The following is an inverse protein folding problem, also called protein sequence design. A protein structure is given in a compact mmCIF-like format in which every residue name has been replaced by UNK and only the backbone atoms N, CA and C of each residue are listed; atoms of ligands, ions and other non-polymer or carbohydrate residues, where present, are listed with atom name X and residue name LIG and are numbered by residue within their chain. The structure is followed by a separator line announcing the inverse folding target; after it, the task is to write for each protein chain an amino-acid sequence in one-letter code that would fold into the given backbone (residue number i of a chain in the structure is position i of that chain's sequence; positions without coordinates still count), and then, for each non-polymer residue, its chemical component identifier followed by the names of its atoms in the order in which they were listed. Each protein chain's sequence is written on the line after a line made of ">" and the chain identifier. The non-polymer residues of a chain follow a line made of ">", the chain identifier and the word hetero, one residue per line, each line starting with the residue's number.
data_IF_857782898890
#
_entry.id   IF_857782898890
#
_cell.length_a   1.000
_cell.length_b   1.000
_cell.length_c   1.000
_cell.angle_alpha   90.00
_cell.angle_beta   90.00
_cell.angle_gamma   90.00
#
_symmetry.space_group_name_H-M   'P 1'
#
loop_
_entity.id
_entity.type
_entity.pdbx_description
1 polymer ?
#
# COMPACT_ATOMS: atom_id res chain seq x y z
N UNK A 1 0.09 38.26 -24.05
CA UNK A 1 0.53 37.15 -23.23
C UNK A 1 -0.70 35.60 -24.11
N UNK A 2 -1.88 35.81 -24.70
CA UNK A 2 -2.74 34.68 -25.09
C UNK A 2 -2.30 34.52 -26.53
N UNK A 3 -1.32 35.15 -27.45
CA UNK A 3 -1.14 34.70 -28.33
C UNK A 3 -0.10 33.64 -28.68
N UNK A 4 0.82 33.46 -27.54
CA UNK A 4 2.11 32.95 -27.63
C UNK A 4 1.15 31.44 -27.20
N UNK A 5 0.30 31.63 -26.32
CA UNK A 5 -0.01 29.83 -26.05
C UNK A 5 -1.12 29.45 -27.34
N UNK A 6 -1.39 30.34 -28.26
CA UNK A 6 -2.29 29.43 -29.85
C UNK A 6 -0.96 29.27 -30.58
N UNK A 7 0.67 30.17 -30.42
CA UNK A 7 1.05 29.11 -31.50
C UNK A 7 1.91 28.35 -31.13
N UNK A 8 1.55 27.55 -29.48
CA UNK A 8 2.03 26.56 -29.24
C UNK A 8 1.61 25.06 -29.30
N UNK A 9 0.23 25.00 -29.61
CA UNK A 9 -0.41 23.91 -30.43
C UNK A 9 -0.17 23.49 -31.65
N UNK A 10 0.80 24.00 -32.46
CA UNK A 10 0.51 23.83 -33.72
C UNK A 10 2.01 22.65 -34.42
N UNK A 11 3.01 22.47 -33.55
CA UNK A 11 4.04 21.52 -34.43
C UNK A 11 4.49 20.44 -33.48
N UNK A 12 4.29 19.74 -34.33
CA UNK A 12 4.77 17.95 -33.97
C UNK A 12 5.91 17.49 -33.99
N UNK A 13 6.89 17.87 -33.47
CA UNK A 13 8.08 17.40 -33.20
C UNK A 13 8.70 16.79 -32.13
N UNK A 14 9.65 15.54 -31.87
CA UNK A 14 9.26 14.78 -30.76
C UNK A 14 10.26 15.79 -29.53
N UNK A 15 11.23 16.25 -29.85
CA UNK A 15 12.30 17.40 -29.87
C UNK A 15 11.97 18.65 -29.07
N UNK A 16 10.82 19.20 -29.28
CA UNK A 16 10.20 20.50 -28.99
C UNK A 16 9.13 20.16 -28.49
N UNK A 17 8.13 19.31 -28.13
CA UNK A 17 7.81 18.39 -27.60
C UNK A 17 8.01 17.77 -25.96
N UNK A 18 9.09 17.55 -25.69
CA UNK A 18 9.96 17.27 -24.47
C UNK A 18 10.21 18.87 -24.14
N UNK A 19 10.47 19.47 -24.68
CA UNK A 19 10.84 20.93 -24.57
C UNK A 19 9.13 22.18 -23.85
N UNK A 20 8.36 21.64 -24.35
CA UNK A 20 7.09 21.90 -23.69
C UNK A 20 6.42 21.14 -22.83
N UNK A 21 7.04 20.07 -22.29
CA UNK A 21 6.83 19.26 -20.91
C UNK A 21 7.97 19.90 -20.01
N UNK A 22 9.04 19.84 -20.26
CA UNK A 22 10.26 20.81 -18.93
C UNK A 22 9.56 22.01 -19.23
N UNK A 23 9.06 22.78 -20.28
CA UNK A 23 9.18 24.56 -19.78
C UNK A 23 7.88 24.58 -18.89
N UNK A 24 6.54 23.42 -18.96
CA UNK A 24 5.41 23.38 -17.88
C UNK A 24 5.75 22.63 -16.84
N UNK A 25 6.74 21.85 -16.64
CA UNK A 25 7.39 21.76 -14.73
C UNK A 25 8.05 22.52 -14.70
N UNK A 26 8.75 23.24 -15.39
CA UNK A 26 9.12 24.64 -14.88
C UNK A 26 8.92 25.97 -14.41
N UNK A 27 7.47 25.83 -15.15
CA UNK A 27 6.29 26.71 -14.96
C UNK A 27 5.48 26.38 -13.68
N UNK A 28 5.24 25.37 -13.23
CA UNK A 28 4.76 24.47 -12.02
C UNK A 28 6.19 24.64 -10.72
N UNK A 29 7.28 25.02 -11.33
CA UNK A 29 8.22 25.15 -10.07
C UNK A 29 8.41 23.28 -9.64
N UNK A 30 8.04 22.48 -10.88
CA UNK A 30 8.61 21.14 -10.48
C UNK A 30 10.44 20.86 -10.23
N UNK A 31 10.97 21.50 -11.71
CA UNK A 31 12.12 21.25 -11.13
C UNK A 31 13.15 21.76 -10.35
N UNK A 32 12.88 22.83 -9.88
CA UNK A 32 13.61 23.86 -8.76
C UNK A 32 13.32 23.35 -7.62
N UNK A 33 15.01 22.90 -6.96
CA UNK A 33 15.22 22.15 -5.47
C UNK A 33 15.17 23.32 -4.31
N UNK A 34 13.91 23.43 -4.65
CA UNK A 34 13.43 24.46 -3.10
C UNK A 34 12.15 23.20 -2.56
N UNK A 35 11.48 23.93 -1.25
CA UNK A 35 10.65 23.15 -0.66
C UNK A 35 9.13 23.77 -1.08
N UNK A 36 8.78 24.71 -2.22
CA UNK A 36 7.82 25.15 -2.48
C UNK A 36 6.76 24.21 -3.49
N UNK A 37 5.60 23.31 -3.24
CA UNK A 37 4.32 22.99 -4.03
C UNK A 37 3.42 23.84 -4.14
N UNK A 38 2.67 23.68 -5.38
CA UNK A 38 1.84 24.13 -5.83
C UNK A 38 0.73 23.34 -5.40
N UNK A 39 -0.45 24.03 -5.68
CA UNK A 39 -1.74 23.59 -4.77
C UNK A 39 -2.05 22.46 -6.00
N UNK A 40 -2.94 21.54 -5.83
CA UNK A 40 -3.26 20.62 -7.17
C UNK A 40 -4.10 20.90 -7.94
N UNK A 41 -5.14 22.08 -7.63
CA UNK A 41 -6.00 22.63 -8.55
C UNK A 41 -5.26 23.45 -9.68
N UNK A 42 -4.48 24.08 -9.06
CA UNK A 42 -3.28 24.82 -10.22
C UNK A 42 -2.35 23.69 -11.00
N UNK A 43 -2.13 22.56 -10.22
CA UNK A 43 -1.71 22.14 -11.01
C UNK A 43 -2.40 21.19 -12.35
N UNK A 44 -3.68 21.40 -11.91
CA UNK A 44 -4.45 20.38 -12.87
C UNK A 44 -4.68 21.48 -13.79
N UNK A 45 -5.23 22.51 -13.91
CA UNK A 45 -5.42 23.45 -14.57
C UNK A 45 -4.85 24.00 -15.70
N UNK A 46 -3.39 23.67 -15.29
CA UNK A 46 -2.19 23.73 -16.53
C UNK A 46 -2.01 22.79 -16.86
N UNK A 47 -2.12 21.05 -16.62
CA UNK A 47 -2.26 20.19 -17.62
C UNK A 47 -3.42 20.26 -18.27
N UNK A 48 -4.58 20.71 -18.47
CA UNK A 48 -5.88 20.37 -18.74
C UNK A 48 -5.50 20.30 -20.21
N UNK A 49 -4.67 21.42 -20.86
CA UNK A 49 -4.51 21.45 -22.17
C UNK A 49 -3.70 20.38 -22.83
N UNK A 50 -2.76 19.37 -22.02
CA UNK A 50 -2.07 17.89 -22.36
C UNK A 50 -2.99 16.59 -22.63
N UNK A 51 -4.65 17.00 -22.18
CA UNK A 51 -5.40 16.42 -22.25
C UNK A 51 -6.84 16.53 -22.60
N UNK A 52 -6.40 17.18 -23.83
CA UNK A 52 -7.98 17.67 -24.47
C UNK A 52 -7.81 16.75 -25.35
N UNK A 53 -7.26 15.49 -25.82
CA UNK A 53 -8.16 14.59 -26.83
C UNK A 53 -6.17 13.16 -26.80
N UNK A 54 -6.61 12.09 -27.00
CA UNK A 54 -5.76 10.79 -26.89
C UNK A 54 -4.47 11.11 -27.36
N UNK A 55 -4.43 11.64 -28.74
CA UNK A 55 -2.71 12.02 -29.37
C UNK A 55 -2.19 12.61 -28.46
N UNK A 56 -2.80 13.94 -27.91
CA UNK A 56 -1.53 14.91 -27.11
C UNK A 56 -1.58 13.95 -25.35
N UNK A 57 -2.50 13.67 -25.21
CA UNK A 57 -2.71 12.78 -23.71
C UNK A 57 -1.02 12.16 -24.16
N UNK A 58 -0.72 10.76 -24.85
CA UNK A 58 -0.23 10.13 -24.77
C UNK A 58 0.80 10.40 -24.53
N UNK A 59 1.48 11.63 -25.77
CA UNK A 59 2.94 12.09 -26.07
C UNK A 59 2.98 12.62 -24.90
N UNK A 60 2.04 13.29 -24.24
CA UNK A 60 2.46 13.98 -23.13
C UNK A 60 2.65 13.28 -22.02
N UNK A 61 2.22 11.62 -21.73
CA UNK A 61 2.43 10.96 -20.52
C UNK A 61 3.77 10.27 -21.02
N UNK A 62 4.23 9.89 -22.41
CA UNK A 62 5.47 8.80 -22.60
C UNK A 62 6.38 10.01 -22.27
N UNK A 63 6.15 11.20 -23.00
CA UNK A 63 7.49 12.58 -23.06
C UNK A 63 7.67 12.98 -21.13
N UNK A 64 6.61 12.78 -20.16
CA UNK A 64 6.75 13.04 -19.23
C UNK A 64 7.22 11.88 -17.84
N UNK A 65 6.86 10.82 -18.14
CA UNK A 65 7.33 9.69 -17.75
C UNK A 65 8.86 9.56 -17.85
N UNK A 66 9.10 9.72 -19.31
CA UNK A 66 10.89 9.77 -19.41
C UNK A 66 11.65 11.06 -18.58
N UNK A 67 11.01 12.47 -18.36
CA UNK A 67 11.40 13.47 -17.50
C UNK A 67 11.94 13.41 -16.03
N UNK A 68 10.20 12.24 -15.61
CA UNK A 68 9.97 11.63 -14.37
C UNK A 68 11.53 11.02 -13.89
N UNK A 69 11.40 9.85 -15.33
CA UNK A 69 13.20 8.80 -14.88
C UNK A 69 14.09 9.48 -14.75
N UNK A 70 14.42 10.31 -15.50
CA UNK A 70 15.84 11.17 -15.42
C UNK A 70 16.29 11.98 -14.11
N UNK A 71 15.01 12.77 -13.53
CA UNK A 71 14.96 13.43 -12.25
C UNK A 71 15.32 12.42 -11.20
N UNK A 72 14.64 11.08 -11.29
CA UNK A 72 14.95 10.40 -10.21
C UNK A 72 16.55 9.40 -10.35
N UNK A 73 16.84 10.12 -11.23
CA UNK A 73 18.41 8.76 -11.43
C UNK A 73 19.44 10.21 -11.34
N UNK A 74 19.32 11.53 -11.30
CA UNK A 74 19.97 12.57 -10.40
C UNK A 74 20.42 12.55 -9.48
N UNK A 75 21.71 12.30 -9.27
CA UNK A 75 22.78 12.70 -7.91
C UNK A 75 21.60 13.65 -7.29
N UNK A 76 21.73 13.89 -5.95
CA UNK A 76 20.79 14.99 -4.96
C UNK A 76 19.42 15.28 -5.35
N UNK A 77 19.29 16.69 -5.54
CA UNK A 77 17.80 17.39 -5.74
C UNK A 77 16.53 16.61 -5.18
N UNK A 78 16.98 15.89 -4.01
CA UNK A 78 15.36 14.73 -3.57
C UNK A 78 14.07 15.85 -3.35
N UNK A 79 14.44 17.06 -3.82
CA UNK A 79 12.83 17.16 -3.25
C UNK A 79 12.15 17.83 -4.57
N UNK A 80 13.27 17.98 -5.79
CA UNK A 80 12.55 17.70 -7.50
C UNK A 80 12.12 16.62 -7.29
N UNK A 81 13.33 15.50 -7.18
CA UNK A 81 12.39 13.81 -6.81
C UNK A 81 10.95 13.87 -6.22
N UNK A 82 10.75 14.11 -4.91
CA UNK A 82 9.70 14.38 -4.07
C UNK A 82 8.42 14.92 -4.91
N UNK A 83 8.95 16.20 -5.41
CA UNK A 83 7.74 16.64 -6.41
C UNK A 83 7.20 16.02 -7.78
N UNK A 84 8.51 15.50 -8.37
CA UNK A 84 8.24 14.66 -9.74
C UNK A 84 6.97 13.21 -9.39
N UNK A 85 7.44 12.59 -8.07
CA UNK A 85 6.40 11.73 -7.44
C UNK A 85 5.21 12.26 -6.88
N UNK A 86 5.24 13.38 -6.52
CA UNK A 86 3.80 14.01 -6.50
C UNK A 86 3.03 14.26 -7.53
N UNK A 87 3.77 14.36 -8.23
CA UNK A 87 3.18 14.97 -9.63
C UNK A 87 2.49 13.27 -10.78
N UNK A 88 3.17 12.41 -10.62
CA UNK A 88 3.04 11.05 -10.92
C UNK A 88 1.52 10.84 -9.91
N UNK A 89 1.83 10.93 -8.81
CA UNK A 89 0.53 10.75 -7.91
C UNK A 89 -0.83 11.00 -8.30
N UNK A 90 -1.15 12.70 -8.75
CA UNK A 90 -1.21 13.55 -9.02
C UNK A 90 -2.65 13.08 -10.39
N UNK A 91 -1.73 12.57 -11.23
CA UNK A 91 -2.17 11.68 -12.79
C UNK A 91 -2.65 10.91 -12.35
N UNK A 92 -2.04 9.48 -11.88
CA UNK A 92 -2.67 8.66 -11.85
C UNK A 92 -3.79 8.58 -10.36
N UNK A 93 -4.18 9.53 -9.73
CA UNK A 93 -5.25 9.70 -8.89
C UNK A 93 -6.39 10.39 -9.63
N UNK A 94 -5.88 10.96 -10.91
CA UNK A 94 -6.58 11.42 -11.87
C UNK A 94 -7.82 10.43 -12.25
N UNK A 95 -8.83 11.24 -12.87
CA UNK A 95 -9.85 10.61 -13.71
C UNK A 95 -9.69 10.03 -15.33
N UNK A 96 -8.58 10.85 -15.99
CA UNK A 96 -8.15 11.38 -17.32
C UNK A 96 -7.55 10.80 -18.12
N UNK A 97 -6.50 10.08 -16.71
CA UNK A 97 -5.10 9.69 -17.61
C UNK A 97 -4.68 8.20 -16.84
N UNK A 98 -5.63 7.81 -15.60
CA UNK A 98 -5.28 7.14 -14.52
C UNK A 98 -4.86 5.87 -15.22
N UNK A 99 -5.57 5.19 -16.16
CA UNK A 99 -5.24 3.64 -16.75
C UNK A 99 -4.39 4.08 -17.31
N UNK A 100 -3.95 4.70 -18.77
CA UNK A 100 -2.83 4.36 -19.31
C UNK A 100 -1.64 5.04 -18.73
N UNK A 101 -1.35 5.71 -17.25
CA UNK A 101 -0.55 5.96 -16.98
C UNK A 101 0.12 5.14 -15.79
N UNK A 102 -1.14 4.41 -15.51
CA UNK A 102 -0.39 3.02 -14.65
C UNK A 102 0.31 2.17 -15.18
N UNK A 103 -0.53 1.80 -16.47
CA UNK A 103 0.29 0.89 -17.61
C UNK A 103 1.42 0.66 -17.69
N UNK A 104 2.16 2.45 -17.75
CA UNK A 104 3.02 3.34 -18.68
C UNK A 104 4.16 2.67 -17.42
N UNK A 105 3.35 3.15 -16.10
CA UNK A 105 4.67 2.96 -14.45
C UNK A 105 5.23 1.58 -14.51
N UNK A 106 4.25 0.91 -14.70
CA UNK A 106 4.28 -0.67 -14.14
C UNK A 106 5.30 -1.06 -15.60
N UNK A 107 5.27 -0.87 -16.83
CA UNK A 107 6.25 -1.26 -18.07
C UNK A 107 7.42 -0.56 -17.47
N UNK A 108 7.73 0.81 -17.47
CA UNK A 108 8.75 1.48 -17.41
C UNK A 108 9.73 0.85 -15.88
N UNK A 109 9.09 0.39 -14.65
CA UNK A 109 10.09 0.12 -13.57
C UNK A 109 11.08 1.25 -13.18
N UNK A 110 10.59 2.24 -12.72
CA UNK A 110 11.62 3.20 -13.08
C UNK A 110 12.89 2.89 -11.65
N UNK A 111 13.69 3.17 -11.10
CA UNK A 111 14.36 2.98 -10.24
C UNK A 111 14.73 4.57 -9.84
N UNK A 112 15.17 4.75 -8.48
CA UNK A 112 15.66 5.82 -7.36
C UNK A 112 17.28 5.82 -7.08
N UNK A 113 17.62 7.25 -7.41
CA UNK A 113 19.10 7.30 -6.77
C UNK A 113 18.50 7.91 -5.72
N UNK A 114 19.32 7.47 -4.38
CA UNK A 114 19.02 7.82 -3.23
C UNK A 114 20.11 8.37 -2.30
N UNK A 115 21.66 8.47 -3.37
CA UNK A 115 22.75 8.37 -2.86
C UNK A 115 22.75 9.83 -2.36
N UNK A 116 23.38 10.70 -1.13
CA UNK A 116 24.08 11.62 -1.03
C UNK A 116 25.49 11.80 -1.68
N UNK A 117 26.21 13.26 -1.40
CA UNK A 117 27.35 13.26 -2.56
C UNK A 117 28.75 12.52 -2.12
N UNK A 118 28.51 11.98 -0.27
CA UNK A 118 29.10 11.32 0.28
C UNK A 118 29.16 9.69 0.15
N UNK A 119 28.23 9.32 -0.49
CA UNK A 119 27.91 8.37 -1.06
C UNK A 119 26.82 7.48 0.00
N UNK A 120 26.56 8.17 1.15
CA UNK A 120 25.48 7.74 2.08
C UNK A 120 23.76 7.96 1.69
N UNK A 121 23.03 7.17 2.24
CA UNK A 121 21.51 6.92 1.89
C UNK A 121 21.16 8.60 2.43
N UNK A 122 20.41 8.97 1.67
CA UNK A 122 19.89 10.19 2.75
C UNK A 122 18.24 9.63 2.84
N UNK A 123 17.80 10.83 3.67
CA UNK A 123 16.50 10.74 4.55
C UNK A 123 15.37 10.79 3.56
N UNK A 124 15.46 11.63 2.93
CA UNK A 124 14.31 12.17 2.08
C UNK A 124 14.53 11.65 0.69
N UNK A 125 15.84 10.93 0.25
CA UNK A 125 16.15 10.18 -0.87
C UNK A 125 15.33 8.47 -0.40
N UNK A 126 15.41 8.01 1.03
CA UNK A 126 14.56 6.55 1.12
C UNK A 126 12.98 7.24 1.21
N UNK A 127 12.87 8.60 1.67
CA UNK A 127 11.07 8.98 1.50
C UNK A 127 10.81 8.97 -0.23
N UNK A 128 11.68 9.07 -1.16
CA UNK A 128 11.52 9.31 -2.47
C UNK A 128 11.26 7.70 -2.80
N UNK A 129 12.07 6.98 -2.26
CA UNK A 129 12.20 5.45 -2.81
C UNK A 129 10.84 4.76 -2.49
N UNK A 130 10.26 5.14 -0.99
CA UNK A 130 9.33 4.22 -0.44
C UNK A 130 7.84 4.86 -1.15
N UNK A 131 7.87 6.11 -1.14
CA UNK A 131 6.77 6.81 -1.89
C UNK A 131 6.47 6.40 -3.44
N UNK A 132 7.64 6.31 -4.05
CA UNK A 132 7.24 5.36 -5.39
C UNK A 132 7.20 4.06 -5.46
N UNK A 133 7.42 3.41 -4.53
CA UNK A 133 7.14 1.73 -4.25
C UNK A 133 5.06 2.09 -4.05
N UNK A 134 4.93 2.92 -2.88
CA UNK A 134 3.52 2.97 -3.09
C UNK A 134 2.91 3.80 -4.23
N UNK A 135 3.14 4.54 -4.99
CA UNK A 135 2.55 4.69 -5.84
C UNK A 135 2.38 3.82 -7.14
N UNK A 136 4.08 3.17 -7.43
CA UNK A 136 3.71 1.29 -8.39
C UNK A 136 2.83 1.01 -7.78
N UNK A 137 2.59 0.70 -6.52
CA UNK A 137 1.53 -0.51 -6.48
C UNK A 137 -0.27 0.05 -6.30
N UNK A 138 0.19 1.56 -6.24
CA UNK A 138 -1.40 1.88 -6.75
C UNK A 138 -1.91 1.99 -8.22
N UNK A 139 -0.51 2.08 -8.79
CA UNK A 139 -0.85 1.50 -10.29
C UNK A 139 -1.13 0.67 -10.68
N UNK A 140 -0.41 -0.66 -9.78
CA UNK A 140 -0.66 -2.22 -9.92
C UNK A 140 -2.10 -2.68 -9.75
N UNK A 141 -2.61 -1.53 -8.85
CA UNK A 141 -3.89 -1.94 -8.34
C UNK A 141 -4.93 -1.57 -9.85
N UNK A 142 -5.00 -0.38 -10.04
CA UNK A 142 -5.14 0.38 -10.43
C UNK A 142 -5.70 -0.65 -11.90
N UNK A 143 -4.68 -1.16 -12.48
CA UNK A 143 -4.45 -2.20 -13.59
C UNK A 143 -5.32 -3.50 -13.78
N UNK A 144 -4.93 -4.22 -12.33
CA UNK A 144 -6.02 -5.05 -11.85
C UNK A 144 -7.55 -4.85 -11.95
N UNK A 145 -7.80 -3.87 -11.39
CA UNK A 145 -9.27 -4.01 -10.99
C UNK A 145 -9.67 -3.28 -12.46
N UNK A 146 -8.91 -2.90 -13.70
CA UNK A 146 -9.53 -2.77 -14.54
C UNK A 146 -9.59 -3.63 -15.93
N UNK A 147 -8.67 -4.91 -16.04
CA UNK A 147 -8.56 -5.63 -16.60
C UNK A 147 -9.75 -6.93 -15.79
N UNK A 148 -11.03 -6.50 -16.41
CA UNK A 148 -12.31 -8.17 -16.11
C UNK A 148 -11.86 -8.78 -14.77
N UNK A 149 -11.91 -8.66 -13.96
CA UNK A 149 -12.13 -9.09 -13.25
C UNK A 149 -13.40 -9.77 -12.75
N UNK A 150 -13.53 -10.99 -13.51
CA UNK A 150 -14.98 -11.76 -12.94
C UNK A 150 -15.56 -11.46 -11.87
N UNK A 151 -16.50 -10.94 -11.59
CA UNK A 151 -17.70 -11.20 -10.54
C UNK A 151 -16.55 -10.30 -9.18
N UNK A 152 -16.55 -9.16 -9.05
CA UNK A 152 -15.97 -9.10 -7.40
C UNK A 152 -16.38 -9.66 -6.15
N UNK A 153 -17.36 -10.41 -6.09
CA UNK A 153 -17.43 -10.69 -5.33
C UNK A 153 -16.72 -12.28 -4.85
N UNK A 154 -16.06 -13.09 -5.81
CA UNK A 154 -15.30 -14.16 -5.25
C UNK A 154 -13.75 -14.29 -5.31
N UNK A 155 -13.55 -12.99 -5.28
CA UNK A 155 -12.06 -12.96 -5.01
C UNK A 155 -11.93 -11.70 -3.05
N UNK A 156 -11.90 -12.94 -2.87
CA UNK A 156 -11.41 -11.78 -1.05
C UNK A 156 -9.99 -11.48 -1.12
N UNK A 157 -9.26 -11.35 -2.10
CA UNK A 157 -7.61 -10.99 -2.15
C UNK A 157 -7.68 -9.57 -2.49
N UNK A 158 -8.61 -9.55 -3.28
CA UNK A 158 -8.59 -7.78 -3.07
C UNK A 158 -8.51 -6.91 -2.11
N UNK A 159 -8.83 -7.50 -0.79
CA UNK A 159 -9.17 -6.71 0.28
C UNK A 159 -8.05 -7.08 1.07
N UNK A 160 -7.14 -7.92 1.18
CA UNK A 160 -5.42 -8.01 1.21
C UNK A 160 -4.42 -7.25 0.55
N UNK A 161 -5.10 -7.22 -0.62
CA UNK A 161 -4.03 -6.43 -1.71
C UNK A 161 -4.16 -4.79 -1.42
N UNK A 162 -5.44 -4.19 -1.55
CA UNK A 162 -5.85 -3.23 -0.58
C UNK A 162 -5.34 -2.90 0.58
N UNK A 163 -5.17 -3.39 2.03
CA UNK A 163 -4.36 -3.52 3.14
C UNK A 163 -3.40 -3.10 3.10
N UNK A 164 -2.67 -3.99 2.44
CA UNK A 164 -1.00 -4.03 1.98
C UNK A 164 -0.79 -2.45 1.32
N UNK A 165 -1.86 -2.07 0.03
CA UNK A 165 -1.28 -0.39 0.31
C UNK A 165 -1.53 0.67 1.42
N UNK A 166 -2.33 0.32 2.35
CA UNK A 166 -2.70 1.19 3.68
C UNK A 166 -1.41 1.03 4.37
N UNK A 167 -0.39 -0.51 4.34
CA UNK A 167 0.37 -0.34 5.33
C UNK A 167 1.46 0.13 4.54
N UNK A 168 1.88 0.03 2.92
CA UNK A 168 3.40 0.82 2.53
C UNK A 168 2.56 2.02 2.90
N UNK A 169 1.80 2.69 2.77
CA UNK A 169 1.41 3.93 3.23
C UNK A 169 1.98 4.49 4.17
N UNK A 170 1.12 3.75 5.17
CA UNK A 170 1.62 3.82 6.90
C UNK A 170 3.61 3.58 7.67
N UNK A 171 4.41 2.79 6.61
CA UNK A 171 5.52 2.62 6.61
C UNK A 171 6.29 3.99 6.80
N UNK A 172 5.87 4.63 5.79
CA UNK A 172 6.68 6.40 5.50
C UNK A 172 6.50 6.52 6.68
N UNK A 173 5.50 6.97 7.92
CA UNK A 173 5.43 7.38 8.72
C UNK A 173 6.33 7.42 9.83
N UNK A 174 7.03 6.80 10.17
CA UNK A 174 8.31 7.07 11.14
C UNK A 174 9.50 7.98 10.36
N UNK A 175 9.56 7.37 8.99
CA UNK A 175 10.53 8.21 8.15
C UNK A 175 10.71 9.57 7.78
N UNK A 176 9.08 10.25 7.98
CA UNK A 176 8.65 11.40 7.57
C UNK A 176 8.78 12.21 9.32
N UNK A 177 8.04 11.30 10.34
CA UNK A 177 8.67 11.87 11.37
C UNK A 177 9.82 12.21 12.22
N UNK A 178 10.85 11.28 11.32
CA UNK A 178 12.59 11.57 12.00
C UNK A 178 12.73 12.80 10.87
N UNK A 179 12.42 13.01 9.46
CA UNK A 179 12.72 14.12 8.40
C UNK A 179 11.99 15.50 9.75
N UNK A 180 11.01 15.33 9.88
CA UNK A 180 10.23 16.59 10.60
C UNK A 180 10.61 17.20 11.73
N UNK A 181 10.80 16.45 12.45
CA UNK A 181 12.43 16.59 13.81
C UNK A 181 13.50 17.39 13.61
N UNK A 182 14.11 17.14 12.34
CA UNK A 182 15.53 17.20 12.05
C UNK A 182 15.22 18.28 11.10
N UNK A 183 14.60 19.05 10.38
CA UNK A 183 14.07 20.36 9.59
C UNK A 183 12.74 21.06 9.85
N UNK A 184 13.62 22.22 9.14
CA UNK A 184 12.23 23.05 9.03
C UNK A 184 10.92 22.61 8.13
N UNK A 185 9.81 22.52 8.72
CA UNK A 185 8.53 22.09 7.79
C UNK A 185 8.40 22.49 6.64
N UNK A 186 8.28 21.28 6.22
CA UNK A 186 8.43 21.18 4.56
C UNK A 186 6.90 20.98 4.17
N UNK A 187 6.74 22.02 2.68
CA UNK A 187 5.59 21.90 2.93
C UNK A 187 5.14 20.81 1.06
N UNK A 188 6.49 20.27 0.83
CA UNK A 188 5.97 18.76 -0.07
C UNK A 188 6.21 17.97 0.46
N UNK A 189 6.65 18.02 1.86
CA UNK A 189 5.65 16.55 3.16
C UNK A 189 4.91 16.46 3.18
N UNK A 190 4.21 17.97 3.47
CA UNK A 190 2.54 18.39 4.03
C UNK A 190 1.47 17.83 2.79
N UNK A 191 2.12 18.26 1.87
CA UNK A 191 1.57 17.48 0.64
C UNK A 191 1.52 16.26 0.36
N UNK A 192 2.86 15.65 0.45
CA UNK A 192 2.82 14.06 0.32
C UNK A 192 1.83 13.27 0.92
N UNK A 193 1.75 14.05 2.95
CA UNK A 193 0.97 13.19 3.75
C UNK A 193 -0.35 13.07 3.59
N UNK A 194 -0.49 14.71 2.59
CA UNK A 194 -2.07 14.85 2.71
C UNK A 194 -2.49 13.99 1.27
N UNK A 195 -1.75 13.67 0.48
CA UNK A 195 -2.21 12.67 -0.67
C UNK A 195 -2.30 10.98 -0.22
N UNK A 196 -1.34 10.50 1.02
CA UNK A 196 -1.37 9.58 1.43
C UNK A 196 -2.67 9.32 2.40
N UNK A 197 -3.14 10.34 3.41
CA UNK A 197 -4.29 10.21 4.06
C UNK A 197 -5.53 9.94 3.46
N UNK A 198 -5.87 10.51 2.42
CA UNK A 198 -7.14 10.47 1.65
C UNK A 198 -7.18 8.74 1.05
N UNK A 199 -6.00 8.99 0.25
CA UNK A 199 -5.76 6.88 -0.42
C UNK A 199 -6.39 6.67 0.69
N UNK A 200 -5.71 6.26 2.09
CA UNK A 200 -5.29 5.13 2.64
C UNK A 200 -6.84 5.17 3.30
N UNK A 201 -7.38 6.80 3.75
CA UNK A 201 -8.82 6.77 4.42
C UNK A 201 -9.99 6.32 3.38
N UNK A 202 -10.23 6.30 2.22
CA UNK A 202 -10.82 5.52 1.09
C UNK A 202 -10.37 4.39 1.04
N UNK A 203 -9.28 4.27 0.80
CA UNK A 203 -9.24 2.60 0.80
C UNK A 203 -9.98 1.68 1.98
N UNK A 204 -9.22 1.98 3.11
CA UNK A 204 -10.00 1.43 4.32
C UNK A 204 -11.42 1.62 4.36
N UNK A 205 -11.96 2.54 4.23
CA UNK A 205 -13.47 3.05 4.62
C UNK A 205 -14.15 1.52 3.60
N UNK A 206 -13.52 1.53 2.38
CA UNK A 206 -14.23 0.56 1.31
C UNK A 206 -13.92 -1.00 1.82
N UNK A 207 -12.79 -1.02 2.35
CA UNK A 207 -12.95 -2.53 3.17
C UNK A 207 -13.49 -2.65 4.20
N UNK A 208 -13.75 -1.58 4.91
CA UNK A 208 -14.58 -1.89 6.00
C UNK A 208 -16.15 -2.16 5.39
N UNK A 209 -16.70 -1.36 5.04
CA UNK A 209 -18.01 -1.17 4.52
C UNK A 209 -18.18 -2.26 4.09
N UNK A 210 -17.31 -3.05 2.87
CA UNK A 210 -17.63 -4.13 2.18
C UNK A 210 -17.50 -5.79 3.10
N UNK A 211 -16.43 -5.69 3.30
CA UNK A 211 -16.34 -7.12 4.70
C UNK A 211 -17.13 -7.01 5.67
N UNK A 212 -17.43 -6.19 6.51
CA UNK A 212 -18.52 -5.95 7.27
C UNK A 212 -19.86 -6.16 6.52
N UNK A 213 -20.48 -5.55 5.40
CA UNK A 213 -21.76 -6.56 4.65
C UNK A 213 -21.66 -8.26 4.16
N UNK A 214 -19.89 -7.90 3.88
CA UNK A 214 -20.27 -9.54 3.60
C UNK A 214 -20.33 -10.70 4.89
N UNK A 215 -19.75 -10.12 5.76
CA UNK A 215 -20.15 -11.12 7.39
C UNK A 215 -21.54 -10.65 7.34
N UNK A 216 -21.89 -9.82 7.77
CA UNK A 216 -23.41 -9.34 8.49
C UNK A 216 -24.49 -9.53 7.80
N UNK A 217 -24.35 -9.74 6.43
CA UNK A 217 -25.39 -9.52 5.03
C UNK A 217 -25.35 -10.89 4.76
N UNK A 218 -24.07 -11.75 4.10
CA UNK A 218 -24.12 -12.52 3.26
C UNK A 218 -22.80 -13.54 3.52
N UNK A 219 -23.27 -13.79 4.54
CA UNK A 219 -22.16 -15.03 5.10
C UNK A 219 -22.32 -16.31 4.16
N UNK A 220 -23.03 -16.71 3.61
CA UNK A 220 -23.02 -17.91 2.68
C UNK A 220 -22.62 -18.05 1.24
N UNK A 221 -22.29 -16.57 0.43
CA UNK A 221 -21.91 -16.21 -0.13
C UNK A 221 -20.16 -16.47 -0.24
N UNK A 222 -19.34 -16.52 0.74
CA UNK A 222 -18.52 -17.20 1.26
C UNK A 222 -18.40 -18.65 1.32
N UNK A 223 -17.76 -19.30 0.21
CA UNK A 223 -17.69 -21.23 1.09
C UNK A 223 -16.31 -21.02 1.85
N UNK A 224 -15.49 -20.15 1.77
CA UNK A 224 -14.27 -20.61 2.77
C UNK A 224 -14.17 -19.79 4.24
N UNK A 225 -15.07 -20.50 4.83
CA UNK A 225 -14.91 -19.64 6.60
C UNK A 225 -14.17 -19.48 6.83
N UNK A 226 -12.46 -20.21 6.63
CA UNK A 226 -11.31 -19.73 6.84
C UNK A 226 -10.90 -18.42 6.67
N UNK A 227 -10.73 -17.84 5.19
CA UNK A 227 -10.82 -17.01 4.77
C UNK A 227 -11.20 -15.79 4.71
N UNK A 228 -12.31 -15.67 5.78
CA UNK A 228 -13.55 -14.70 5.92
C UNK A 228 -12.73 -14.24 7.10
N UNK A 229 -12.27 -15.50 8.10
CA UNK A 229 -11.77 -14.88 9.54
C UNK A 229 -10.59 -14.72 9.01
N UNK A 230 -9.80 -15.08 8.39
CA UNK A 230 -8.50 -14.30 7.98
C UNK A 230 -8.77 -12.63 7.83
N UNK A 231 -9.72 -12.59 7.17
CA UNK A 231 -10.10 -10.90 6.35
C UNK A 231 -10.66 -10.08 7.50
N UNK A 232 -11.27 -10.76 8.73
CA UNK A 232 -11.64 -10.02 9.53
C UNK A 232 -10.50 -9.75 10.65
N UNK A 233 -9.62 -10.59 10.62
CA UNK A 233 -8.61 -10.61 11.61
C UNK A 233 -7.54 -9.34 11.23
N UNK A 234 -7.58 -9.34 9.49
CA UNK A 234 -6.75 -8.21 8.76
C UNK A 234 -7.63 -6.97 9.44
N UNK A 235 -8.71 -7.00 9.16
CA UNK A 235 -9.54 -5.57 9.27
C UNK A 235 -9.54 -5.54 10.68
N UNK A 236 -9.61 -5.92 11.40
CA UNK A 236 -8.95 -5.53 12.89
C UNK A 236 -7.33 -5.13 13.42
N UNK A 237 -6.47 -5.24 12.92
CA UNK A 237 -5.20 -5.02 12.44
C UNK A 237 -5.06 -4.10 11.45
N UNK A 238 -5.68 -3.76 10.68
CA UNK A 238 -6.18 -2.32 9.85
C UNK A 238 -6.77 -1.22 10.63
N UNK A 239 -7.96 -1.57 11.52
CA UNK A 239 -8.33 -0.63 12.50
C UNK A 239 -7.13 0.08 13.35
N UNK A 240 -6.27 -0.80 14.05
CA UNK A 240 -5.28 -0.30 15.11
C UNK A 240 -4.34 -0.04 14.33
N UNK A 241 -3.83 0.14 13.13
CA UNK A 241 -2.96 1.12 12.79
C UNK A 241 -3.21 2.20 11.86
N UNK A 242 -4.53 1.72 11.51
CA UNK A 242 -5.40 3.31 10.96
C UNK A 242 -5.25 4.24 12.36
N UNK A 243 -5.47 4.12 13.48
CA UNK A 243 -5.53 5.07 14.62
C UNK A 243 -4.23 5.23 14.64
N UNK A 244 -3.39 4.96 14.90
CA UNK A 244 -1.44 5.06 14.66
C UNK A 244 -1.30 6.29 13.49
N UNK A 245 -2.01 6.05 12.59
CA UNK A 245 -2.03 6.72 11.47
C UNK A 245 -2.71 8.28 11.31
N UNK A 246 -4.08 8.04 12.18
CA UNK A 246 -4.64 9.26 12.26
C UNK A 246 -3.98 10.03 13.61
N UNK A 247 -3.24 10.36 14.91
CA UNK A 247 -2.77 10.28 15.41
C UNK A 247 -1.65 11.28 15.00
N UNK A 248 -0.47 10.44 13.91
CA UNK A 248 0.71 10.74 13.17
C UNK A 248 0.01 11.94 12.65
N UNK A 249 -0.70 12.18 11.70
CA UNK A 249 -1.18 13.18 10.62
C UNK A 249 -1.65 14.71 11.42
N UNK A 250 -2.00 14.25 12.79
CA UNK A 250 -2.41 16.17 13.51
C UNK A 250 -1.32 16.39 14.17
N UNK A 251 -0.23 16.35 13.53
CA UNK A 251 1.28 16.97 13.51
C UNK A 251 1.16 18.11 12.14
N UNK A 252 0.00 18.12 11.32
CA UNK A 252 0.18 18.72 10.21
C UNK A 252 -0.99 19.34 10.44
N UNK A 253 -0.90 20.61 10.64
CA UNK A 253 -2.17 22.02 10.68
C UNK A 253 -3.31 21.68 9.82
N UNK A 254 -3.03 20.95 8.71
CA UNK A 254 -3.97 20.56 7.63
C UNK A 254 -5.38 19.53 8.42
N UNK A 255 -5.06 18.58 9.11
CA UNK A 255 -5.47 17.53 9.73
C UNK A 255 -5.70 18.03 11.14
N UNK A 256 -5.40 19.16 11.61
CA UNK A 256 -5.92 19.14 13.34
C UNK A 256 -7.28 18.97 13.76
N UNK A 257 -8.14 19.38 12.34
CA UNK A 257 -9.56 19.14 12.66
C UNK A 257 -10.42 17.93 12.25
N UNK A 258 -9.62 16.72 12.03
CA UNK A 258 -10.00 15.83 11.14
C UNK A 258 -10.34 14.40 12.45
N UNK A 259 -11.42 14.18 12.68
CA UNK A 259 -11.76 13.09 13.40
C UNK A 259 -11.53 12.04 12.76
N UNK A 260 -10.74 10.75 13.12
CA UNK A 260 -10.96 9.74 13.14
C UNK A 260 -12.74 8.84 12.04
N UNK A 261 -12.75 8.55 11.52
CA UNK A 261 -14.10 7.63 10.73
C UNK A 261 -14.41 7.23 12.28
N UNK A 262 -15.37 7.40 12.89
CA UNK A 262 -15.75 6.13 14.14
C UNK A 262 -15.73 4.69 13.99
N UNK A 263 -15.02 3.74 14.78
CA UNK A 263 -14.33 2.45 14.18
C UNK A 263 -15.98 1.73 13.96
N UNK A 264 -15.91 1.38 12.44
CA UNK A 264 -16.73 0.38 12.52
C UNK A 264 -16.97 -1.14 13.11
N UNK A 265 -17.86 -1.60 13.54
CA UNK A 265 -17.94 -2.47 14.50
C UNK A 265 -18.26 -3.73 13.67
N UNK A 266 -17.54 -4.76 13.25
CA UNK A 266 -18.26 -6.24 12.82
C UNK A 266 -18.66 -6.72 13.65
N UNK A 267 -19.81 -7.10 13.51
CA UNK A 267 -20.44 -8.07 14.46
C UNK A 267 -20.31 -9.22 14.28
N UNK A 268 -19.47 -10.41 15.18
CA UNK A 268 -18.82 -11.75 14.92
C UNK A 268 -20.02 -12.82 15.31
N UNK A 269 -20.62 -12.45 15.16
CA UNK A 269 -22.38 -13.43 15.20
C UNK A 269 -21.38 -14.95 14.68
N UNK A 270 -21.51 -15.09 13.58
CA UNK A 270 -20.84 -15.90 12.26
C UNK A 270 -19.74 -16.70 12.48
N UNK A 271 -18.60 -15.91 13.02
CA UNK A 271 -17.35 -16.82 13.28
C UNK A 271 -17.26 -17.89 14.16
N UNK A 272 -18.37 -17.16 15.18
CA UNK A 272 -18.44 -18.31 16.79
C UNK A 272 -18.62 -19.82 16.04
N UNK A 273 -19.52 -19.92 15.36
CA UNK A 273 -19.40 -21.11 14.73
C UNK A 273 -18.73 -22.04 14.26
N UNK A 274 -17.53 -21.46 13.77
CA UNK A 274 -16.50 -22.28 13.07
C UNK A 274 -15.17 -22.41 14.09
N UNK A 275 -15.23 -21.57 15.25
CA UNK A 275 -14.17 -22.18 16.44
C UNK A 275 -15.16 -23.31 16.86
N UNK A 276 -16.68 -23.40 17.39
CA UNK A 276 -17.24 -24.65 17.85
C UNK A 276 -17.21 -25.67 16.65
N UNK A 277 -17.44 -25.90 15.49
CA UNK A 277 -17.18 -26.69 14.64
C UNK A 277 -15.65 -27.29 14.30
N UNK A 278 -14.75 -26.91 14.89
CA UNK A 278 -12.60 -27.38 15.16
C UNK A 278 -13.05 -28.24 16.28
N UNK A 279 -13.22 -27.64 17.77
CA UNK A 279 -13.89 -28.27 18.80
C UNK A 279 -14.54 -29.71 18.83
N UNK A 280 -15.56 -29.50 18.15
CA UNK A 280 -16.08 -30.91 17.38
C UNK A 280 -15.44 -32.40 16.78
N UNK A 281 -14.59 -31.67 16.15
CA UNK A 281 -13.76 -32.36 14.80
C UNK A 281 -12.66 -32.95 15.85
N UNK A 282 -12.26 -32.12 16.87
CA UNK A 282 -11.33 -32.62 17.35
C UNK A 282 -11.92 -33.71 18.84
N UNK A 283 -12.76 -33.34 19.25
CA UNK A 283 -13.82 -34.11 20.67
C UNK A 283 -14.08 -35.71 19.51
N UNK A 284 -14.42 -35.44 18.49
CA UNK A 284 -14.79 -36.56 17.44
C UNK A 284 -13.58 -37.52 16.88
N UNK A 285 -12.30 -37.14 17.41
CA UNK A 285 -11.33 -37.58 17.13
C UNK A 285 -10.62 -38.54 18.25
N UNK A 286 -10.87 -37.80 19.06
CA UNK A 286 -10.75 -38.23 20.60
C UNK A 286 -11.96 -39.44 21.02
N UNK A 287 -13.20 -39.18 20.61
CA UNK A 287 -14.39 -40.31 20.86
C UNK A 287 -14.18 -41.86 19.47
N UNK A 288 -13.50 -41.33 18.56
CA UNK A 288 -13.08 -42.54 17.76
C UNK A 288 -12.00 -44.35 18.42
N UNK A 289 -11.56 -43.65 19.52
CA UNK A 289 -10.79 -44.52 20.30
C UNK A 289 -11.58 -44.98 21.12
N UNK A 290 -12.71 -45.36 21.31
CA UNK A 290 -12.59 -46.33 22.10
C UNK A 290 -12.91 -48.16 21.66
N UNK A 291 -12.06 -48.44 22.45
CA UNK A 291 -11.51 -49.63 22.81
C UNK A 291 -12.62 -50.77 22.21
N UNK A 292 -11.53 -51.45 21.16
CA UNK A 292 -11.38 -53.15 20.92
C UNK A 292 -10.58 -53.30 22.24
N UNK A 293 -11.37 -54.45 23.01
CA UNK A 293 -11.26 -55.24 24.16
C UNK A 293 -10.20 -56.12 23.44
N UNK A 294 -8.71 -56.66 23.92
CA UNK A 294 -8.10 -57.86 23.25
C UNK A 294 -8.44 -59.27 23.38
N UNK A 295 -8.78 -60.23 22.38
CA UNK A 295 -9.25 -61.24 23.00
C UNK A 295 -8.30 -61.76 23.80
N UNK A 296 -8.24 -62.48 24.77
CA UNK A 296 -7.69 -63.63 25.82
C UNK A 296 -6.43 -64.03 24.78
N UNK A 297 -5.12 -64.50 25.27
CA UNK A 297 -4.64 -65.54 24.96
C UNK A 297 -3.49 -65.82 26.24
N UNK A 298 -3.82 -67.31 26.96
CA UNK A 298 -3.61 -67.53 27.80
C UNK A 298 -1.28 -67.58 28.28
N UNK A 299 -1.09 -66.98 29.17
CA UNK A 299 -0.42 -67.49 30.06
C UNK A 299 1.09 -67.33 29.41
N UNK A 300 1.77 -66.99 29.70
CA UNK A 300 2.87 -67.11 30.43
C UNK A 300 4.13 -66.22 31.20
N UNK A 301 4.45 -65.78 32.37
CA UNK A 301 5.56 -66.17 33.33
C UNK A 301 6.76 -64.88 32.91
N UNK A 302 6.90 -63.84 34.40
CA UNK A 302 8.06 -63.64 34.75
C UNK A 302 8.46 -62.23 34.22
N UNK A 303 8.30 -61.02 34.31
CA UNK A 303 9.55 -60.69 35.71
C UNK A 303 9.22 -59.31 35.84
N UNK A 304 8.99 -58.66 36.94
CA UNK A 304 9.06 -57.45 36.79
C UNK A 304 10.65 -56.66 37.37
N UNK A 305 11.28 -55.70 36.85
CA UNK A 305 12.52 -55.10 37.71
C UNK A 305 12.30 -53.45 37.56
N UNK A 306 11.75 -52.98 38.69
CA UNK A 306 12.29 -51.75 38.29
C UNK A 306 13.94 -51.28 38.78
N UNK A 307 14.19 -49.93 38.31
CA UNK A 307 15.31 -49.72 38.39
C UNK A 307 15.31 -47.97 38.95
N UNK A 308 14.57 -47.90 40.67
CA UNK A 308 15.41 -46.86 41.56
C UNK A 308 16.30 -46.99 41.66
N UNK A 309 17.38 -45.65 41.13
CA UNK A 309 18.87 -45.50 42.88
C UNK A 309 20.17 -46.32 42.39
N UNK A 310 21.08 -45.33 42.52
CA UNK A 310 22.35 -44.74 41.79
C UNK A 310 23.25 -45.51 41.91
N UNK A 311 24.52 -44.32 41.13
CA UNK A 311 25.90 -44.77 41.45
C UNK A 311 26.75 -45.39 42.85
N UNK A 312 27.85 -46.10 42.85
CA UNK A 312 28.96 -45.85 43.47
C UNK A 312 29.07 -46.86 43.83
N UNK A 313 30.58 -47.11 44.27
CA UNK A 313 32.01 -47.49 43.53
C UNK A 313 33.00 -48.33 43.26
N UNK A 314 34.00 -48.83 42.53
CA UNK A 314 35.11 -49.22 42.36
C UNK A 314 35.60 -50.62 43.08
N UNK A 315 36.57 -51.25 42.08
CA UNK A 315 37.82 -51.85 42.72
C UNK A 315 38.44 -52.81 42.26
N UNK A 316 39.37 -53.89 41.18
CA UNK A 316 39.95 -54.80 41.14
C UNK A 316 39.93 -55.83 42.25
N UNK A 317 40.45 -57.26 41.33
CA UNK A 317 41.41 -57.81 41.37
C UNK A 317 42.10 -58.43 39.95
#
# INVERSE_FOLDING_TARGET
>A
MIMKIKQFLNDNTATQAINKVIMALSDLKLIVNDTYFMSQLEISNRLKQFFINDQTKMLFLNQFLQVVGDHLQQKENFYVKLKMLLLVHIIISSQVARAEFSKMIINTKLTINIKANDGTDNLIGQLCQSYYCYIYKLASQTTLINEDFGKPQDDLMIYFTLSNQCYIGMNMQRLIETINNEQVPNDIIAHLVKFLYFDIQDIYIFILKDVKYLIEKNPNLINNKQQLLELYKECQSLQARMLTFYKFNRIFPHFNQIMPPHSIQIKCAILNLVIEDKQIQEASKFNAHKIREPLSVKNSEKKTQDYTRPFSPKVNH
#
